data_IF_544916030952
#
_entry.id   IF_544916030952
#
_cell.length_a   1.000
_cell.length_b   1.000
_cell.length_c   1.000
_cell.angle_alpha   90.00
_cell.angle_beta   90.00
_cell.angle_gamma   90.00
#
_symmetry.space_group_name_H-M   'P 1'
#
loop_
_entity.id
_entity.type
_entity.pdbx_description
1 polymer ?
#
# COMPACT_ATOMS: atom_id res chain seq x y z
N UNK A 1 -3.87 18.27 -23.94
CA UNK A 1 -4.46 16.74 -24.39
C UNK A 1 -2.74 16.40 -24.59
N UNK A 2 -2.25 15.46 -24.30
CA UNK A 2 -0.94 14.95 -24.62
C UNK A 2 -0.84 13.63 -25.80
N UNK A 3 -2.41 13.18 -25.82
CA UNK A 3 -2.40 11.79 -26.66
C UNK A 3 -2.05 10.65 -25.94
N UNK A 4 -0.96 10.04 -26.39
CA UNK A 4 -0.65 8.17 -26.38
C UNK A 4 0.75 9.01 -25.89
N UNK A 5 1.10 9.74 -24.98
CA UNK A 5 2.80 9.96 -25.10
C UNK A 5 2.93 10.18 -23.72
N UNK A 6 3.34 9.28 -22.67
CA UNK A 6 3.25 9.27 -21.36
C UNK A 6 4.44 9.60 -21.28
N UNK A 7 5.78 9.56 -21.87
CA UNK A 7 7.06 10.52 -21.29
C UNK A 7 6.86 12.03 -21.76
N UNK A 8 6.44 12.33 -23.02
CA UNK A 8 6.19 13.97 -23.42
C UNK A 8 5.54 14.41 -22.50
N UNK A 9 4.31 13.76 -21.81
CA UNK A 9 3.40 14.52 -20.67
C UNK A 9 4.16 14.38 -19.28
N UNK A 10 4.96 13.80 -19.19
CA UNK A 10 5.90 13.53 -17.91
C UNK A 10 6.53 14.65 -17.77
N UNK A 11 7.34 14.86 -19.34
CA UNK A 11 8.42 16.26 -19.46
C UNK A 11 7.79 17.34 -19.30
N UNK A 12 6.82 17.43 -19.55
CA UNK A 12 6.12 18.85 -19.99
C UNK A 12 5.97 18.99 -18.68
N UNK A 13 5.07 18.34 -17.61
CA UNK A 13 4.48 18.67 -16.37
C UNK A 13 6.00 18.78 -15.49
N UNK A 14 7.38 18.40 -15.83
CA UNK A 14 8.38 18.54 -15.69
C UNK A 14 8.93 19.85 -15.61
N UNK A 15 9.03 20.55 -16.86
CA UNK A 15 9.08 21.77 -17.59
C UNK A 15 8.68 22.66 -16.61
N UNK A 16 7.02 22.70 -16.98
CA UNK A 16 5.97 23.58 -16.28
C UNK A 16 6.84 23.20 -14.32
N UNK A 17 6.71 22.46 -14.34
CA UNK A 17 7.26 22.70 -12.91
C UNK A 17 8.55 23.96 -12.05
N UNK A 18 9.44 22.92 -12.81
CA UNK A 18 10.77 23.97 -13.32
C UNK A 18 10.37 25.65 -13.40
N UNK A 19 9.40 25.66 -14.17
CA UNK A 19 8.76 27.32 -14.53
C UNK A 19 8.03 27.42 -13.41
N UNK A 20 8.04 27.01 -12.14
CA UNK A 20 6.82 27.52 -11.16
C UNK A 20 6.00 27.15 -11.13
N UNK A 21 5.18 26.39 -11.63
CA UNK A 21 3.99 26.42 -12.29
C UNK A 21 3.38 24.83 -11.46
N UNK A 22 2.63 24.40 -10.37
CA UNK A 22 2.33 23.18 -10.20
C UNK A 22 1.53 22.70 -10.94
N UNK A 23 2.20 21.78 -12.00
CA UNK A 23 1.68 20.85 -12.82
C UNK A 23 1.02 19.17 -12.57
N UNK A 24 0.55 18.60 -13.22
CA UNK A 24 0.17 17.20 -12.79
C UNK A 24 -0.36 16.43 -14.43
N UNK A 25 0.55 15.48 -14.49
CA UNK A 25 0.12 14.52 -15.50
C UNK A 25 -0.90 13.47 -15.09
N UNK A 26 -1.62 13.07 -15.94
CA UNK A 26 -2.83 11.71 -15.34
C UNK A 26 -2.87 10.74 -16.95
N UNK A 27 -2.89 9.46 -16.30
CA UNK A 27 -3.20 8.09 -17.01
C UNK A 27 -3.47 6.89 -16.56
N UNK A 28 -3.31 5.92 -16.82
CA UNK A 28 -3.57 4.58 -16.51
C UNK A 28 -2.06 3.63 -15.33
N UNK A 29 -1.74 3.61 -14.51
CA UNK A 29 -0.74 3.29 -13.76
C UNK A 29 0.48 2.31 -14.84
N UNK A 30 0.00 1.25 -15.77
CA UNK A 30 0.23 0.55 -16.49
C UNK A 30 1.38 0.91 -16.92
N UNK A 31 1.07 1.96 -17.79
CA UNK A 31 1.45 3.21 -18.77
C UNK A 31 2.76 4.20 -17.92
N UNK A 32 2.80 3.68 -16.80
CA UNK A 32 4.01 4.53 -16.17
C UNK A 32 5.39 4.07 -17.05
N UNK A 33 5.39 3.07 -17.20
CA UNK A 33 6.59 2.09 -17.61
C UNK A 33 7.12 3.22 -18.82
N UNK A 34 5.75 4.01 -19.88
CA UNK A 34 6.28 5.12 -21.05
C UNK A 34 6.70 6.15 -20.43
N UNK A 35 5.79 6.45 -18.99
CA UNK A 35 6.66 7.95 -18.61
C UNK A 35 8.04 7.46 -17.57
N UNK A 36 8.42 6.59 -17.67
CA UNK A 36 9.43 5.98 -16.28
C UNK A 36 11.01 7.08 -16.49
N UNK A 37 11.06 7.47 -17.11
CA UNK A 37 12.02 8.36 -17.37
C UNK A 37 12.18 9.68 -16.86
N UNK A 38 10.93 10.56 -17.47
CA UNK A 38 10.97 11.39 -16.90
C UNK A 38 10.62 11.67 -15.83
N UNK A 39 9.89 10.72 -15.06
CA UNK A 39 9.65 10.46 -13.43
C UNK A 39 10.48 10.21 -13.27
N UNK A 40 11.51 9.44 -13.37
CA UNK A 40 12.67 9.26 -12.55
C UNK A 40 13.63 10.61 -12.37
N UNK A 41 13.39 11.34 -14.14
CA UNK A 41 14.24 12.95 -13.93
C UNK A 41 13.45 13.91 -13.19
N UNK A 42 12.59 13.58 -12.65
CA UNK A 42 11.86 14.99 -11.80
C UNK A 42 12.79 14.64 -10.22
N UNK A 43 12.70 13.45 -9.72
CA UNK A 43 13.45 12.78 -8.57
C UNK A 43 14.86 13.15 -8.58
N UNK A 44 15.38 13.20 -9.75
CA UNK A 44 17.00 13.41 -9.70
C UNK A 44 16.67 15.15 -9.88
N UNK A 45 15.61 16.10 -9.95
CA UNK A 45 15.81 17.10 -10.07
C UNK A 45 15.24 17.75 -8.66
N UNK A 46 14.59 17.27 -7.85
CA UNK A 46 14.06 17.17 -6.95
C UNK A 46 13.01 18.64 -6.94
N UNK A 47 12.22 17.97 -7.87
CA UNK A 47 11.32 18.87 -8.10
C UNK A 47 9.33 18.65 -7.65
N UNK A 48 8.71 19.25 -7.33
CA UNK A 48 7.39 18.56 -6.87
C UNK A 48 6.20 18.62 -7.71
N UNK A 49 7.13 17.76 -8.58
CA UNK A 49 5.77 17.28 -9.70
C UNK A 49 5.04 16.27 -9.33
N UNK A 50 3.46 16.27 -9.90
CA UNK A 50 2.84 14.82 -9.32
C UNK A 50 2.59 14.11 -10.63
N UNK A 51 2.55 12.92 -10.72
CA UNK A 51 1.57 11.84 -11.30
C UNK A 51 0.46 11.45 -10.94
N UNK A 52 -0.55 11.37 -11.49
CA UNK A 52 -2.02 10.61 -10.92
C UNK A 52 -1.97 9.60 -11.81
N UNK A 53 -1.99 8.38 -11.21
CA UNK A 53 -2.59 7.27 -11.98
C UNK A 53 -3.13 6.03 -11.55
N UNK A 54 -4.46 6.40 -13.18
CA UNK A 54 -5.70 5.19 -11.61
C UNK A 54 -5.60 3.84 -12.42
N UNK A 55 -6.00 3.01 -12.12
CA UNK A 55 -6.41 1.12 -12.81
C UNK A 55 -5.26 0.96 -12.54
N UNK A 56 -4.45 0.87 -10.63
CA UNK A 56 -3.74 0.77 -10.08
C UNK A 56 -3.55 -0.69 -9.94
N UNK A 57 -3.97 -1.81 -10.14
CA UNK A 57 -3.93 -3.45 -9.92
C UNK A 57 -5.42 -4.44 -10.75
N UNK A 58 -4.67 -5.37 -10.52
CA UNK A 58 -5.81 -6.49 -11.22
C UNK A 58 -6.85 -6.06 -11.11
N UNK A 59 -7.96 -5.15 -10.20
CA UNK A 59 -8.82 -4.72 -10.33
C UNK A 59 -9.35 -3.96 -11.53
N UNK A 60 -8.28 -3.50 -12.63
CA UNK A 60 -8.83 -3.52 -14.18
C UNK A 60 -10.00 -4.18 -14.61
N UNK A 61 -10.00 -5.78 -14.20
CA UNK A 61 -10.18 -6.57 -14.53
C UNK A 61 -10.37 -6.76 -16.16
N UNK A 62 -11.62 -6.84 -16.94
CA UNK A 62 -11.85 -7.13 -18.35
C UNK A 62 -10.72 -6.87 -19.55
N UNK A 63 -9.62 -5.77 -19.50
CA UNK A 63 -8.49 -5.46 -20.24
C UNK A 63 -7.75 -6.17 -19.94
N UNK A 64 -7.55 -7.56 -18.60
CA UNK A 64 -6.31 -7.86 -18.97
C UNK A 64 -4.79 -7.88 -18.56
N UNK A 65 -4.23 -9.16 -18.52
CA UNK A 65 -2.92 -8.51 -18.19
C UNK A 65 -2.29 -7.41 -18.61
N UNK A 66 -2.18 -7.09 -19.76
CA UNK A 66 -1.45 -6.09 -20.44
C UNK A 66 -2.35 -4.69 -20.18
N UNK A 67 -2.93 -4.88 -19.16
CA UNK A 67 -3.67 -3.39 -18.45
C UNK A 67 -3.62 -3.53 -17.37
N UNK A 68 -3.14 -4.58 -16.82
CA UNK A 68 -2.83 -4.45 -14.87
C UNK A 68 -2.12 -4.43 -14.29
N UNK A 69 -1.47 -3.79 -13.64
CA UNK A 69 -0.03 -3.70 -12.59
C UNK A 69 -0.01 -4.66 -12.10
N UNK A 70 1.36 -4.59 -12.28
CA UNK A 70 1.93 -5.66 -11.21
C UNK A 70 3.16 -5.24 -10.25
N UNK A 71 4.04 -4.73 -11.00
CA UNK A 71 5.52 -4.70 -10.84
C UNK A 71 5.67 -2.86 -10.27
N UNK A 72 4.59 -2.57 -11.09
CA UNK A 72 4.74 -0.59 -11.33
C UNK A 72 5.00 -0.42 -10.03
N UNK A 73 3.84 -0.13 -9.14
CA UNK A 73 4.20 0.49 -7.75
C UNK A 73 5.64 0.05 -7.17
N UNK A 74 6.08 -1.13 -7.29
CA UNK A 74 7.63 -1.60 -6.36
C UNK A 74 8.66 -0.46 -7.34
N UNK A 75 8.28 -0.94 -8.70
CA UNK A 75 8.91 0.13 -9.56
C UNK A 75 9.71 1.33 -9.37
N UNK A 76 8.21 2.24 -8.77
CA UNK A 76 7.87 3.64 -8.52
C UNK A 76 8.76 3.89 -7.16
N UNK A 77 7.60 2.89 -6.41
CA UNK A 77 8.43 3.00 -4.74
C UNK A 77 10.39 2.89 -5.02
N UNK A 78 11.00 2.10 -5.94
CA UNK A 78 12.29 1.74 -5.99
C UNK A 78 13.31 3.15 -6.04
N UNK A 79 12.62 4.53 -7.00
CA UNK A 79 12.95 5.50 -7.18
C UNK A 79 13.55 6.39 -6.01
N UNK A 80 14.84 6.60 -6.21
CA UNK A 80 15.24 7.67 -5.04
C UNK A 80 14.53 8.74 -4.89
N UNK A 81 14.03 9.68 -3.52
CA UNK A 81 12.86 10.49 -3.74
C UNK A 81 11.54 10.20 -4.00
N UNK A 82 11.24 9.58 -4.48
CA UNK A 82 9.57 9.33 -4.84
C UNK A 82 9.04 9.51 -3.92
N UNK A 83 7.87 9.72 -3.69
CA UNK A 83 6.76 9.70 -3.13
C UNK A 83 5.46 8.64 -3.53
N UNK A 84 5.41 7.56 -3.43
CA UNK A 84 4.27 6.90 -3.84
C UNK A 84 3.22 6.39 -3.06
N UNK A 85 2.33 7.46 -3.03
CA UNK A 85 0.72 7.56 -2.55
C UNK A 85 -0.27 6.46 -3.05
N UNK A 86 -0.79 5.22 -2.63
CA UNK A 86 -2.13 4.98 -2.82
C UNK A 86 -3.01 4.66 -1.82
N UNK A 87 -4.25 5.95 -1.91
CA UNK A 87 -5.14 5.79 -0.55
C UNK A 87 -6.19 4.81 -1.01
N UNK A 88 -6.91 4.21 0.70
CA UNK A 88 -7.77 3.45 1.11
C UNK A 88 -9.13 3.71 0.63
N UNK A 89 -9.34 5.17 1.04
CA UNK A 89 -10.73 6.09 0.25
C UNK A 89 -10.36 7.34 0.31
N UNK A 90 -11.82 8.10 0.09
CA UNK A 90 -11.80 9.15 -0.18
C UNK A 90 -11.10 10.11 0.78
N UNK A 91 -11.29 9.63 1.83
CA UNK A 91 -10.47 10.62 2.92
C UNK A 91 -8.89 10.61 2.77
N UNK A 92 -8.69 9.43 3.09
CA UNK A 92 -7.10 9.15 2.40
C UNK A 92 -6.88 9.91 1.36
N UNK A 93 -7.77 9.87 0.22
CA UNK A 93 -7.28 10.81 -1.37
C UNK A 93 -6.69 12.29 -0.72
N UNK A 94 -8.27 12.72 0.07
CA UNK A 94 -8.03 14.04 0.47
C UNK A 94 -6.51 14.35 1.82
N UNK A 95 -6.26 13.42 1.78
CA UNK A 95 -5.07 13.79 3.21
C UNK A 95 -3.60 13.66 2.63
N UNK A 96 -3.61 12.22 1.46
CA UNK A 96 -2.54 12.27 0.99
C UNK A 96 -2.33 13.47 -0.03
N UNK A 97 -3.40 14.28 -0.79
CA UNK A 97 -3.75 15.13 -1.72
C UNK A 97 -2.59 16.60 -1.16
N UNK A 98 -3.59 16.56 0.21
CA UNK A 98 -2.57 18.07 1.17
C UNK A 98 -1.16 17.45 1.57
N UNK A 99 -0.94 16.39 1.47
CA UNK A 99 0.59 15.95 1.53
C UNK A 99 1.38 16.33 0.35
N UNK A 100 0.69 15.77 -0.37
CA UNK A 100 1.66 16.95 -1.86
C UNK A 100 1.28 17.38 -2.27
N UNK A 101 0.67 18.22 -1.96
CA UNK A 101 0.47 20.26 -1.97
C UNK A 101 1.60 20.72 -1.42
N UNK A 102 1.34 20.51 0.06
CA UNK A 102 2.66 20.82 0.72
C UNK A 102 4.51 20.29 0.69
N UNK A 103 4.26 19.52 -0.32
CA UNK A 103 5.94 18.98 -1.00
C UNK A 103 6.55 20.15 -1.72
N UNK A 104 7.54 20.22 -1.20
CA UNK A 104 8.10 21.35 -2.39
C UNK A 104 9.52 21.00 -3.36
N UNK A 105 10.01 19.34 -2.45
CA UNK A 105 11.25 18.85 -3.25
C UNK A 105 11.25 17.27 -3.64
N UNK A 106 10.23 16.62 -3.50
CA UNK A 106 10.16 15.49 -4.39
C UNK A 106 9.05 15.42 -4.85
N UNK A 107 8.99 14.08 -6.08
CA UNK A 107 7.89 13.91 -7.12
C UNK A 107 7.04 13.15 -5.80
N UNK A 108 6.16 13.19 -7.03
CA UNK A 108 4.58 12.39 -6.34
C UNK A 108 4.24 11.57 -6.89
N UNK A 109 3.52 10.27 -6.73
CA UNK A 109 2.71 9.41 -7.51
C UNK A 109 1.52 9.37 -6.33
N UNK A 110 0.25 9.45 -7.06
CA UNK A 110 -1.02 8.83 -6.87
C UNK A 110 -1.42 8.16 -7.35
N UNK A 111 -1.62 6.81 -6.93
CA UNK A 111 -2.01 5.58 -7.49
C UNK A 111 -3.72 5.41 -7.11
N UNK A 112 -4.38 5.22 -7.44
CA UNK A 112 -6.08 5.48 -7.28
C UNK A 112 -6.41 3.84 -8.31
N UNK A 113 -7.53 3.13 -7.81
CA UNK A 113 -7.81 1.96 -8.10
C UNK A 113 -9.22 2.34 -8.94
N UNK A 114 -9.68 1.66 -9.70
CA UNK A 114 -10.70 1.88 -10.59
C UNK A 114 -11.74 1.20 -10.37
N UNK A 115 -12.39 0.45 -9.31
CA UNK A 115 -13.25 0.35 -8.77
C UNK A 115 -13.88 1.36 -7.52
N UNK A 116 -15.01 1.57 -7.34
CA UNK A 116 -15.60 2.33 -6.26
C UNK A 116 -15.34 1.73 -5.31
N UNK A 117 -14.83 2.32 -4.27
CA UNK A 117 -14.72 2.19 -2.69
C UNK A 117 -15.86 2.39 -1.52
N UNK A 118 -15.85 2.35 -0.38
CA UNK A 118 -16.54 2.70 0.46
C UNK A 118 -15.96 3.62 1.47
N UNK A 119 -16.25 4.62 1.48
CA UNK A 119 -16.10 5.80 2.35
C UNK A 119 -16.31 5.46 3.57
N UNK A 120 -14.72 5.22 4.53
CA UNK A 120 -14.82 4.46 6.07
C UNK A 120 -15.19 5.71 6.74
N UNK A 121 -16.08 5.62 7.81
CA UNK A 121 -16.55 6.21 8.85
C UNK A 121 -15.56 6.66 10.34
N UNK A 122 -15.20 7.95 9.96
CA UNK A 122 -14.08 8.47 10.82
C UNK A 122 -14.13 8.45 12.46
N UNK A 123 -15.57 8.39 12.43
CA UNK A 123 -15.64 8.02 13.90
C UNK A 123 -15.37 7.12 14.65
N UNK A 124 -15.70 5.82 13.62
CA UNK A 124 -15.26 4.18 14.31
C UNK A 124 -13.31 3.70 13.87
N UNK A 125 -13.35 4.37 12.78
CA UNK A 125 -11.70 4.64 12.29
C UNK A 125 -10.63 5.49 12.75
N UNK A 126 -9.75 5.42 12.64
CA UNK A 126 -8.56 6.37 12.98
C UNK A 126 -8.51 7.49 12.05
N UNK A 127 -8.37 8.53 12.32
CA UNK A 127 -8.25 9.84 10.99
C UNK A 127 -7.49 9.43 10.46
N UNK A 128 -7.68 10.05 9.17
CA UNK A 128 -6.87 9.73 7.71
C UNK A 128 -5.86 10.60 7.83
N UNK A 129 -5.93 11.96 8.17
CA UNK A 129 -4.69 12.49 8.84
C UNK A 129 -2.93 12.08 8.57
N UNK A 130 -3.31 10.91 9.61
CA UNK A 130 -2.12 9.90 9.50
C UNK A 130 -1.69 9.35 8.28
N UNK A 131 -2.15 9.49 6.94
CA UNK A 131 -1.58 9.57 5.66
C UNK A 131 -0.06 10.25 5.57
N UNK A 132 -0.46 11.66 6.17
CA UNK A 132 0.54 12.37 5.97
C UNK A 132 2.18 11.92 7.02
N UNK A 133 1.85 10.90 7.49
CA UNK A 133 2.78 10.36 8.07
C UNK A 133 3.98 9.26 7.07
N UNK A 134 2.44 8.87 6.00
CA UNK A 134 3.02 7.74 5.28
C UNK A 134 2.16 6.35 6.18
N UNK A 135 1.78 6.21 7.19
CA UNK A 135 1.23 5.04 7.83
C UNK A 135 0.66 4.99 8.84
N UNK A 136 -0.57 4.79 9.22
CA UNK A 136 -1.23 4.30 10.60
C UNK A 136 -1.79 3.26 11.11
N UNK A 137 -2.34 3.29 12.73
CA UNK A 137 -3.46 2.79 12.83
C UNK A 137 -4.52 2.67 12.69
N UNK A 138 -5.40 2.26 11.97
CA UNK A 138 -5.94 2.21 11.01
C UNK A 138 -7.68 1.89 11.78
N UNK A 139 -7.35 0.98 12.44
CA UNK A 139 -8.28 0.10 13.56
C UNK A 139 -7.77 -0.47 14.54
N UNK A 140 -8.04 -0.74 15.89
CA UNK A 140 -6.97 -1.26 16.87
C UNK A 140 -7.54 -2.50 17.67
N UNK A 141 -7.37 -3.11 18.19
CA UNK A 141 -7.94 -3.79 19.02
C UNK A 141 -8.32 -3.53 20.14
N UNK A 142 -9.26 -3.71 21.05
CA UNK A 142 -9.35 -3.77 22.51
C UNK A 142 -8.22 -4.38 23.42
N UNK A 143 -8.14 -3.65 24.38
CA UNK A 143 -7.58 -4.75 25.87
C UNK A 143 -5.87 -4.72 25.44
N UNK A 144 -5.14 -3.95 24.86
CA UNK A 144 -3.72 -3.98 25.08
C UNK A 144 -3.21 -4.32 22.80
N UNK A 145 -1.69 -5.25 23.28
CA UNK A 145 -1.06 -5.48 22.24
C UNK A 145 -1.71 -6.35 21.73
N UNK A 146 -2.36 -5.98 20.16
CA UNK A 146 -2.72 -6.87 19.06
C UNK A 146 -1.63 -8.32 19.08
N UNK A 147 -2.63 -9.41 18.41
CA UNK A 147 -1.90 -10.76 18.62
C UNK A 147 -1.23 -11.13 17.20
N UNK A 148 -1.63 -10.23 16.31
CA UNK A 148 -1.22 -10.24 14.68
C UNK A 148 -1.33 -8.49 14.63
N UNK A 149 -0.87 -8.14 13.04
CA UNK A 149 -1.06 -6.70 12.41
C UNK A 149 -1.32 -7.16 10.93
N UNK A 150 -2.22 -6.18 10.35
CA UNK A 150 -2.86 -6.51 9.19
C UNK A 150 -2.45 -5.15 8.41
N UNK A 151 -1.55 -5.29 7.72
CA UNK A 151 -1.17 -4.15 6.91
C UNK A 151 -1.10 -4.10 5.14
N UNK A 152 -2.27 -3.01 5.17
CA UNK A 152 -2.73 -2.81 4.05
C UNK A 152 -2.58 -1.63 3.12
N UNK A 153 -2.42 -1.61 1.71
CA UNK A 153 -2.52 -0.70 0.77
C UNK A 153 -3.13 -0.28 0.02
N UNK A 154 -3.93 1.48 -0.15
CA UNK A 154 -4.95 0.88 -1.31
C UNK A 154 -6.06 0.30 -0.75
N UNK A 155 -7.22 -0.31 -2.25
CA UNK A 155 -8.20 -1.06 -1.75
C UNK A 155 -8.00 -2.36 -1.27
N UNK A 156 -7.23 -3.17 -0.88
CA UNK A 156 -6.70 -4.06 0.13
C UNK A 156 -6.87 -3.57 1.58
N UNK A 157 -6.94 -2.78 1.98
CA UNK A 157 -7.09 -1.87 3.53
C UNK A 157 -8.48 -2.64 4.06
N UNK A 158 -9.38 -2.74 2.99
CA UNK A 158 -10.91 -3.41 3.28
C UNK A 158 -10.97 -4.39 3.03
N UNK A 159 -10.15 -5.63 3.06
CA UNK A 159 -9.87 -6.67 3.38
C UNK A 159 -9.35 -6.67 4.35
N UNK A 160 -8.30 -6.21 4.46
CA UNK A 160 -7.99 -6.43 6.48
C UNK A 160 -8.81 -5.70 7.04
N UNK A 161 -9.47 -5.18 7.21
CA UNK A 161 -10.78 -4.40 7.71
C UNK A 161 -11.85 -5.97 7.73
N UNK A 162 -12.29 -6.85 7.04
CA UNK A 162 -12.92 -7.27 6.82
C UNK A 162 -12.06 -8.68 7.49
N UNK A 163 -10.61 -9.04 7.15
CA UNK A 163 -10.19 -10.07 8.09
C UNK A 163 -10.37 -10.25 9.70
N UNK A 164 -9.64 -8.78 9.75
CA UNK A 164 -10.06 -8.06 11.73
C UNK A 164 -11.59 -8.72 11.94
N UNK A 165 -12.67 -8.56 11.13
CA UNK A 165 -14.14 -9.01 11.89
C UNK A 165 -14.25 -11.03 11.97
N UNK A 166 -13.12 -11.22 10.13
CA UNK A 166 -13.20 -12.64 11.09
C UNK A 166 -12.71 -12.97 11.96
N UNK A 167 -11.62 -12.80 12.40
CA UNK A 167 -10.67 -12.91 13.41
C UNK A 167 -10.88 -12.92 14.77
N UNK A 168 -11.95 -11.36 15.00
CA UNK A 168 -12.35 -11.02 16.12
C UNK A 168 -13.53 -12.53 16.83
N UNK A 169 -13.94 -12.61 15.98
CA UNK A 169 -14.73 -13.85 16.16
C UNK A 169 -14.53 -15.04 16.49
N UNK A 170 -13.32 -15.23 16.66
CA UNK A 170 -12.02 -16.14 17.02
C UNK A 170 -10.81 -15.99 18.39
N UNK A 171 -11.67 -14.49 18.61
CA UNK A 171 -11.38 -14.18 20.39
C UNK A 171 -9.88 -13.76 19.85
N UNK A 172 -9.06 -13.31 18.58
CA UNK A 172 -7.42 -13.00 18.18
C UNK A 172 -7.42 -11.10 18.12
N UNK A 173 -7.34 -10.61 18.92
CA UNK A 173 -7.00 -9.73 18.77
C UNK A 173 -6.01 -8.76 17.63
N UNK A 174 -6.61 -8.26 16.90
CA UNK A 174 -6.02 -7.49 15.67
C UNK A 174 -5.85 -6.39 15.24
N UNK A 175 -4.85 -5.95 15.15
CA UNK A 175 -4.74 -4.46 14.61
C UNK A 175 -4.58 -4.00 13.28
N UNK A 176 -5.39 -2.91 12.21
CA UNK A 176 -5.61 -3.01 10.66
C UNK A 176 -4.28 -1.57 10.83
N UNK A 177 -3.39 -1.48 9.99
CA UNK A 177 -2.76 -0.43 9.65
C UNK A 177 -2.74 -0.14 8.06
N UNK A 178 -2.86 1.19 8.30
CA UNK A 178 -3.01 1.61 6.50
C UNK A 178 -1.73 2.08 5.95
N UNK A 179 -0.89 1.73 5.31
CA UNK A 179 0.02 2.13 4.67
C UNK A 179 -0.13 2.99 3.93
N UNK A 180 -0.19 3.97 2.96
CA UNK A 180 -0.44 4.23 1.81
C UNK A 180 0.52 5.14 1.11
N UNK A 181 2.04 5.27 1.77
CA UNK A 181 2.95 6.08 1.30
C UNK A 181 4.37 5.18 2.26
N UNK A 182 5.03 4.39 1.57
CA UNK A 182 5.89 3.35 2.22
C UNK A 182 7.10 4.47 2.60
N UNK A 183 7.64 5.86 1.36
CA UNK A 183 8.54 6.48 2.05
C UNK A 183 8.62 7.41 2.50
N UNK A 184 7.06 7.76 3.05
CA UNK A 184 7.03 8.62 3.93
C UNK A 184 7.25 7.97 5.30
N UNK A 185 6.75 6.79 5.52
CA UNK A 185 6.43 5.83 7.01
C UNK A 185 8.21 5.73 7.54
N UNK A 186 8.95 5.21 6.46
CA UNK A 186 10.13 5.30 6.23
C UNK A 186 11.02 5.82 6.98
N UNK A 187 10.94 7.36 6.53
CA UNK A 187 11.03 8.09 7.27
C UNK A 187 10.82 9.36 8.31
N UNK A 188 9.87 8.51 9.13
CA UNK A 188 9.30 8.40 10.63
C UNK A 188 10.33 8.21 11.80
N UNK A 189 10.40 9.14 13.00
CA UNK A 189 11.28 8.46 13.68
C UNK A 189 11.17 6.51 14.52
N UNK A 190 12.03 6.32 14.78
CA UNK A 190 11.40 5.00 15.86
C UNK A 190 10.53 4.63 16.71
N UNK A 191 10.56 5.99 17.25
CA UNK A 191 9.12 5.95 17.89
C UNK A 191 8.07 5.67 17.18
N UNK A 192 7.80 6.42 16.50
CA UNK A 192 6.52 6.80 15.69
C UNK A 192 6.34 5.30 14.64
N UNK A 193 7.34 4.43 14.45
CA UNK A 193 6.95 3.65 13.62
C UNK A 193 6.66 2.36 14.91
N UNK A 194 7.43 2.12 15.55
CA UNK A 194 7.18 1.11 16.77
C UNK A 194 5.56 1.50 17.14
N UNK A 195 5.23 2.58 17.26
CA UNK A 195 3.61 2.67 17.51
C UNK A 195 2.74 2.35 16.67
N UNK A 196 2.96 1.99 15.31
CA UNK A 196 2.56 1.68 14.41
C UNK A 196 2.53 0.25 14.15
N UNK A 197 3.89 -0.27 13.52
CA UNK A 197 3.87 -1.95 13.71
C UNK A 197 5.08 -2.39 14.95
N UNK A 198 4.71 -2.32 16.04
CA UNK A 198 5.03 -2.68 17.01
C UNK A 198 6.08 -3.89 17.27
N UNK A 199 7.34 -4.00 17.40
CA UNK A 199 8.52 -4.93 17.32
C UNK A 199 8.42 -6.03 18.20
N UNK A 200 6.99 -5.93 19.01
CA UNK A 200 7.11 -7.53 19.85
C UNK A 200 5.40 -7.97 18.93
N UNK A 201 5.05 -7.86 18.18
CA UNK A 201 4.33 -8.60 17.19
C UNK A 201 5.05 -9.17 16.02
N UNK A 202 5.22 -9.78 15.95
CA UNK A 202 6.18 -10.70 14.88
C UNK A 202 5.19 -11.19 13.81
N UNK A 203 3.78 -11.96 14.33
CA UNK A 203 2.63 -12.50 13.55
C UNK A 203 1.91 -10.95 12.69
N UNK A 204 2.74 -10.95 11.22
CA UNK A 204 1.85 -9.88 10.47
C UNK A 204 1.75 -10.61 9.18
N UNK A 205 0.74 -9.90 8.17
CA UNK A 205 0.59 -9.90 7.23
C UNK A 205 0.18 -8.58 6.48
N UNK A 206 0.89 -8.72 5.30
CA UNK A 206 0.58 -7.60 4.23
C UNK A 206 -0.32 -7.50 2.89
N UNK A 207 -0.69 -7.05 2.29
CA UNK A 207 -1.97 -7.00 1.74
C UNK A 207 -2.01 -6.14 0.67
N UNK A 208 -1.67 -5.93 -0.50
CA UNK A 208 -1.41 -4.84 -1.64
C UNK A 208 -1.78 -6.19 -2.97
N UNK A 209 -2.83 -5.47 -3.96
CA UNK A 209 -3.04 -6.26 -5.59
C UNK A 209 -1.85 -5.85 -6.43
N UNK A 210 -0.70 -6.21 -5.84
CA UNK A 210 0.90 -5.91 -6.53
C UNK A 210 1.99 -6.70 -6.54
N UNK A 211 2.99 -6.69 -6.87
CA UNK A 211 3.74 -7.67 -6.59
C UNK A 211 4.24 -7.78 -5.01
N UNK A 212 4.94 -9.39 -4.30
CA UNK A 212 4.92 -9.42 -2.90
C UNK A 212 6.32 -8.46 -2.36
N UNK A 213 7.19 -8.43 -3.59
CA UNK A 213 8.22 -8.01 -3.23
C UNK A 213 8.55 -6.61 -2.89
N UNK A 214 9.29 -6.84 -1.86
CA UNK A 214 9.62 -5.23 -0.81
C UNK A 214 8.87 -4.86 0.25
N UNK A 215 7.89 -5.97 0.27
CA UNK A 215 6.56 -6.40 1.76
C UNK A 215 6.95 -7.00 2.62
N UNK A 216 8.52 -7.51 2.20
CA UNK A 216 8.81 -8.70 3.58
C UNK A 216 9.89 -7.90 4.60
N UNK A 217 10.05 -6.69 4.55
CA UNK A 217 10.51 -5.71 5.35
C UNK A 217 9.31 -4.97 6.61
N UNK A 218 8.12 -4.97 5.93
CA UNK A 218 6.84 -4.63 7.27
C UNK A 218 6.86 -6.29 7.77
N UNK A 219 5.79 -6.91 7.29
CA UNK A 219 5.73 -8.61 7.42
C UNK A 219 7.07 -9.31 8.28
N UNK A 220 8.11 -8.86 7.94
CA UNK A 220 9.51 -10.19 8.80
C UNK A 220 8.57 -11.14 8.21
N UNK A 221 10.39 -12.29 9.13
CA UNK A 221 10.62 -13.24 8.52
C UNK A 221 9.64 -14.46 9.00
N UNK A 222 8.38 -14.35 9.86
CA UNK A 222 7.70 -14.92 10.28
C UNK A 222 6.17 -14.25 9.71
N UNK A 223 6.33 -13.70 8.99
CA UNK A 223 5.22 -13.14 8.35
C UNK A 223 4.64 -13.70 7.02
N UNK A 224 3.50 -13.18 6.49
CA UNK A 224 2.96 -13.27 5.33
C UNK A 224 2.24 -12.42 4.13
N UNK A 225 2.31 -12.45 3.09
CA UNK A 225 2.61 -11.54 2.07
C UNK A 225 1.37 -11.61 1.16
N UNK A 226 -0.16 -11.52 1.15
CA UNK A 226 -0.53 -11.44 0.12
C UNK A 226 -0.60 -10.83 -0.83
N UNK A 227 -0.28 -10.48 -1.97
CA UNK A 227 0.10 -10.42 -3.28
C UNK A 227 -0.27 -10.71 -4.60
N UNK A 228 0.37 -10.67 -6.22
CA UNK A 228 0.72 -11.32 -7.04
C UNK A 228 2.09 -11.69 -7.34
N UNK A 229 2.46 -12.75 -7.68
CA UNK A 229 3.53 -13.89 -7.37
C UNK A 229 3.41 -14.10 -9.48
N UNK A 230 2.24 -13.78 -10.12
CA UNK A 230 2.25 -13.74 -11.78
C UNK A 230 1.54 -12.29 -12.22
N UNK A 231 1.49 -12.24 -13.41
CA UNK A 231 0.57 -11.74 -14.06
C UNK A 231 -0.94 -11.86 -13.93
N UNK A 232 -2.17 -10.59 -13.73
CA UNK A 232 -3.20 -10.77 -13.49
C UNK A 232 -3.91 -11.94 -14.91
N UNK A 233 -5.36 -11.93 -14.63
CA UNK A 233 -6.00 -12.71 -15.82
C UNK A 233 -7.09 -11.63 -16.23
N UNK A 234 -7.84 -11.60 -17.78
CA UNK A 234 -8.95 -10.90 -17.80
C UNK A 234 -10.37 -11.65 -17.94
N UNK A 235 -10.79 -11.20 -16.87
CA UNK A 235 -12.05 -11.32 -16.29
C UNK A 235 -12.97 -9.97 -15.52
N UNK A 236 -14.25 -10.07 -15.23
CA UNK A 236 -14.73 -9.18 -14.25
C UNK A 236 -13.76 -9.17 -13.12
N UNK A 237 -13.38 -8.04 -12.59
CA UNK A 237 -12.74 -7.85 -11.60
C UNK A 237 -12.92 -8.16 -10.12
N UNK A 238 -14.12 -8.53 -9.67
CA UNK A 238 -14.28 -9.45 -8.67
C UNK A 238 -14.06 -10.72 -8.75
N UNK A 239 -14.24 -11.28 -9.99
CA UNK A 239 -13.69 -12.50 -10.43
C UNK A 239 -12.45 -12.75 -10.35
N UNK A 240 -11.80 -11.73 -10.89
CA UNK A 240 -10.06 -11.67 -10.85
C UNK A 240 -9.70 -11.71 -9.35
N UNK A 241 -10.26 -10.94 -8.32
CA UNK A 241 -9.69 -11.17 -7.21
C UNK A 241 -9.75 -12.27 -6.26
N UNK A 242 -11.13 -13.12 -6.47
CA UNK A 242 -11.26 -14.29 -6.09
C UNK A 242 -10.19 -15.27 -6.20
N UNK A 243 -10.49 -15.18 -7.63
CA UNK A 243 -9.27 -16.41 -8.68
C UNK A 243 -8.08 -16.30 -8.11
N UNK A 244 -7.52 -14.64 -7.73
CA UNK A 244 -6.31 -14.39 -7.06
C UNK A 244 -5.84 -14.64 -5.49
N UNK A 245 -7.11 -14.53 -4.84
CA UNK A 245 -7.11 -14.70 -3.32
C UNK A 245 -7.06 -13.38 -2.58
N UNK A 246 -7.56 -12.34 -3.52
CA UNK A 246 -7.92 -11.02 -2.55
C UNK A 246 -8.96 -10.77 -2.21
N UNK A 247 -9.27 -11.68 -0.86
CA UNK A 247 -10.37 -11.49 -0.08
C UNK A 247 -10.02 -11.96 1.18
N UNK A 248 -11.18 -11.15 2.27
CA UNK A 248 -11.10 -11.43 3.58
C UNK A 248 -10.85 -12.27 4.31
N UNK A 249 -10.97 -13.74 3.58
CA UNK A 249 -10.38 -14.86 4.50
C UNK A 249 -9.51 -15.24 4.19
N UNK A 250 -8.99 -15.15 2.65
CA UNK A 250 -7.56 -15.57 2.51
C UNK A 250 -5.91 -14.50 3.53
N UNK A 251 -6.89 -13.51 3.76
CA UNK A 251 -5.70 -12.19 5.11
C UNK A 251 -5.72 -12.79 6.11
N UNK A 252 -7.26 -13.29 6.37
CA UNK A 252 -7.51 -14.06 7.86
C UNK A 252 -6.74 -15.36 7.70
N UNK A 253 -6.87 -16.14 6.42
CA UNK A 253 -6.10 -17.20 7.04
C UNK A 253 -4.66 -17.21 6.61
N UNK A 254 -3.84 -15.84 5.94
CA UNK A 254 -2.66 -16.01 6.30
C UNK A 254 -2.39 -15.19 7.54
N UNK A 255 -2.62 -14.69 8.57
CA UNK A 255 -2.82 -14.59 9.89
C UNK A 255 -2.88 -15.62 10.93
N UNK A 256 -3.72 -16.30 10.63
CA UNK A 256 -3.39 -18.31 11.31
C UNK A 256 -2.63 -18.17 10.78
N UNK A 257 -2.27 -18.30 9.74
CA UNK A 257 -0.68 -19.22 9.87
C UNK A 257 0.66 -18.41 10.80
N UNK A 258 0.44 -17.01 10.11
CA UNK A 258 2.02 -16.47 11.27
C UNK A 258 1.54 -16.50 12.58
N UNK A 259 0.62 -16.46 12.98
CA UNK A 259 0.20 -16.63 14.56
C UNK A 259 0.39 -18.12 14.96
N UNK A 260 0.29 -19.04 14.40
CA UNK A 260 0.77 -20.94 13.95
C UNK A 260 2.50 -20.84 14.48
N UNK A 261 3.14 -19.97 13.28
CA UNK A 261 4.75 -19.65 13.22
C UNK A 261 5.16 -19.49 14.54
N UNK A 262 4.22 -18.10 14.92
CA UNK A 262 5.29 -17.35 16.01
C UNK A 262 5.31 -18.00 17.14
N UNK A 263 4.05 -18.87 17.77
CA UNK A 263 3.66 -19.73 18.37
C UNK A 263 4.54 -20.81 18.62
N UNK A 264 4.81 -21.65 17.77
CA UNK A 264 5.84 -22.89 16.99
C UNK A 264 7.18 -22.44 17.87
N UNK A 265 7.52 -21.47 17.09
CA UNK A 265 8.71 -20.99 17.53
C UNK A 265 8.93 -20.84 19.13
N UNK A 266 8.23 -20.21 19.73
CA UNK A 266 8.48 -20.08 21.14
C UNK A 266 8.42 -21.13 21.74
N UNK A 267 7.64 -21.91 21.68
CA UNK A 267 7.66 -23.83 22.31
C UNK A 267 9.16 -24.34 21.92
N UNK A 268 10.06 -24.26 20.86
CA UNK A 268 10.82 -24.87 20.10
C UNK A 268 12.13 -23.77 21.18
N UNK A 269 12.03 -22.70 21.62
CA UNK A 269 12.58 -22.31 22.26
C UNK A 269 12.93 -21.97 23.83
N UNK A 270 12.03 -22.47 24.31
CA UNK A 270 11.83 -23.25 25.85
C UNK A 270 12.64 -23.82 26.56
N UNK A 271 12.69 -25.41 25.03
CA UNK A 271 13.16 -26.46 25.54
C UNK A 271 14.77 -26.67 25.52
N UNK A 272 14.96 -25.45 25.09
CA UNK A 272 16.62 -25.51 25.75
C UNK A 272 17.44 -25.22 26.39
N UNK A 273 16.95 -25.11 27.76
CA UNK A 273 17.78 -24.17 28.96
C UNK A 273 17.45 -25.16 30.39
N UNK A 274 18.35 -26.86 29.60
CA UNK A 274 18.50 -27.43 30.96
C UNK A 274 19.52 -28.85 30.65
N UNK A 275 20.82 -27.75 30.78
CA UNK A 275 21.86 -28.67 30.38
C UNK A 275 22.83 -28.00 30.95
#
# INVERSE_FOLDING_TARGET
HFGIREHAMAAICNGMTLSGIRSYGAGFLIFSDYARGSIRMSAIMEIPVLQIFTHDSIYVGEDGPTHQPIEQLLGLRSVPGMRVYRPCDANEVIACWRAVMTTTNHPSVMALTRQNLPTLDRAKYGAADGSARGAYVLSDCEGGTPDVLLIGSGSEVHLCLGAQEILAKEGVRTRVVSIPCTALFDAQDDAYRASVLPNAVRARVTCEAATTIGWDRYAGLDGECVGMSSFGASAPAKDVAAHFGFTPERVADAARKTLARVRGAHVSGSTGGAR
#
